data_IF_546246339540
#
_entry.id   IF_546246339540
#
_cell.length_a   1.000
_cell.length_b   1.000
_cell.length_c   1.000
_cell.angle_alpha   90.00
_cell.angle_beta   90.00
_cell.angle_gamma   90.00
#
_symmetry.space_group_name_H-M   'P 1'
#
loop_
_entity.id
_entity.type
_entity.pdbx_description
1 polymer ?
#
# COMPACT_ATOMS: atom_id res chain seq x y z
N UNK A 1 -4.81 5.14 -6.56
CA UNK A 1 -4.15 4.17 -7.05
C UNK A 1 -5.21 2.53 -7.23
N UNK A 2 -5.56 2.77 -8.40
CA UNK A 2 -6.81 1.19 -8.82
C UNK A 2 -6.63 0.14 -8.85
N UNK A 3 -7.07 -1.24 -8.71
CA UNK A 3 -6.63 -2.50 -9.48
C UNK A 3 -7.40 -2.50 -10.96
N UNK A 4 -6.24 -2.92 -11.64
CA UNK A 4 -6.12 -2.86 -13.07
C UNK A 4 -6.34 -4.71 -14.18
N UNK A 5 -5.51 -5.10 -13.46
CA UNK A 5 -5.57 -6.80 -13.53
C UNK A 5 -5.78 -7.87 -12.08
N UNK A 6 -5.62 -9.11 -12.76
CA UNK A 6 -5.80 -10.09 -11.44
C UNK A 6 -4.83 -9.91 -10.52
N UNK A 7 -5.09 -9.93 -9.28
CA UNK A 7 -4.15 -9.83 -7.74
C UNK A 7 -3.89 -11.38 -7.80
N UNK A 8 -3.02 -11.60 -6.98
CA UNK A 8 -2.87 -12.87 -6.00
C UNK A 8 -1.69 -12.72 -4.71
N UNK A 9 -2.11 -12.31 -3.16
CA UNK A 9 -1.65 -12.36 -2.33
C UNK A 9 -0.90 -13.84 -2.20
N UNK A 10 0.81 -13.81 -2.15
CA UNK A 10 1.38 -15.08 -2.36
C UNK A 10 2.07 -15.37 -0.90
N UNK A 11 1.75 -14.79 -0.01
CA UNK A 11 2.37 -14.40 1.64
C UNK A 11 1.77 -13.69 2.68
N UNK A 12 1.83 -13.95 4.18
CA UNK A 12 1.35 -13.01 5.28
C UNK A 12 1.46 -11.43 4.51
N UNK A 13 0.33 -10.54 4.16
CA UNK A 13 1.12 -9.25 4.39
C UNK A 13 0.85 -9.39 6.01
N UNK A 14 2.25 -7.97 6.17
CA UNK A 14 2.09 -7.22 7.24
C UNK A 14 2.16 -6.43 7.46
N UNK A 15 1.43 -5.62 8.58
CA UNK A 15 0.54 -4.40 8.57
C UNK A 15 2.03 -3.08 8.93
N UNK A 16 1.83 -2.03 8.20
CA UNK A 16 2.77 -1.37 8.15
C UNK A 16 3.91 -1.54 7.21
N UNK A 17 4.15 -2.41 6.50
CA UNK A 17 5.37 -2.95 5.71
C UNK A 17 5.61 -2.12 4.95
N UNK A 18 6.93 -1.68 4.85
CA UNK A 18 7.80 -0.80 3.89
C UNK A 18 7.76 -1.67 2.77
N UNK A 19 6.91 -1.06 1.45
CA UNK A 19 7.32 -1.34 0.36
C UNK A 19 8.03 -0.60 -1.01
N UNK A 20 8.17 0.50 -0.17
CA UNK A 20 9.39 1.49 -1.49
C UNK A 20 10.11 2.21 -0.65
N UNK A 21 11.29 2.42 -0.40
CA UNK A 21 12.63 3.96 0.08
C UNK A 21 12.92 4.45 -1.19
N UNK A 22 12.61 5.46 -1.16
CA UNK A 22 13.75 6.30 -1.86
C UNK A 22 14.26 7.90 -1.55
N UNK A 23 15.86 7.79 -1.66
CA UNK A 23 16.49 8.96 -1.15
C UNK A 23 16.62 9.66 -2.03
N UNK A 24 15.87 11.09 -1.71
CA UNK A 24 15.80 12.34 -3.03
C UNK A 24 16.81 13.31 -2.29
N UNK A 25 18.07 13.55 -2.67
CA UNK A 25 18.78 14.89 -2.34
C UNK A 25 19.23 14.72 -0.83
N UNK A 26 20.32 16.04 -0.90
CA UNK A 26 21.36 15.75 -0.26
C UNK A 26 21.04 15.96 1.25
N UNK A 27 20.00 17.01 1.90
CA UNK A 27 19.51 17.30 3.06
C UNK A 27 18.30 16.64 3.65
N UNK A 28 18.46 14.85 3.20
CA UNK A 28 17.74 14.20 4.08
C UNK A 28 16.40 13.93 3.34
N UNK A 29 15.86 14.41 2.56
CA UNK A 29 14.12 14.19 2.07
C UNK A 29 14.24 12.19 1.37
N UNK A 30 13.96 11.84 2.32
CA UNK A 30 13.23 10.25 2.48
C UNK A 30 11.84 9.96 2.08
N UNK A 31 11.26 9.47 0.54
CA UNK A 31 10.11 9.11 0.85
C UNK A 31 10.06 7.92 0.73
N UNK A 32 8.96 7.55 1.82
CA UNK A 32 8.46 6.48 2.16
C UNK A 32 7.50 5.52 2.02
N UNK A 33 7.05 4.98 1.48
CA UNK A 33 5.90 4.07 1.05
C UNK A 33 5.96 2.79 2.09
N UNK A 34 4.72 2.78 2.72
CA UNK A 34 4.19 1.41 3.61
C UNK A 34 3.29 1.01 3.10
N UNK A 35 2.42 -0.21 3.68
CA UNK A 35 1.00 -0.97 3.14
C UNK A 35 0.30 -1.48 4.18
N UNK A 36 -0.53 -1.64 3.99
CA UNK A 36 -1.97 -2.05 5.33
C UNK A 36 -2.40 -2.98 4.66
N UNK A 37 -2.94 -3.85 5.43
CA UNK A 37 -3.98 -5.39 4.66
C UNK A 37 -5.60 -5.07 5.37
N UNK A 38 -6.23 -3.72 4.99
CA UNK A 38 -7.44 -4.79 5.67
C UNK A 38 -8.34 -5.43 5.62
N UNK A 39 -8.37 -6.71 6.44
CA UNK A 39 -8.52 -7.48 6.19
C UNK A 39 -10.30 -7.55 6.27
N UNK A 40 -10.98 -7.00 7.15
CA UNK A 40 -12.47 -6.46 7.26
C UNK A 40 -12.96 -6.22 5.73
N UNK A 41 -12.33 -5.16 5.28
CA UNK A 41 -12.71 -4.44 3.91
C UNK A 41 -12.05 -5.57 2.68
N UNK A 42 -11.19 -6.09 2.86
CA UNK A 42 -10.36 -6.51 1.48
C UNK A 42 -9.83 -5.76 0.59
N UNK A 43 -9.01 -4.12 1.60
CA UNK A 43 -8.34 -3.48 0.73
C UNK A 43 -7.30 -3.06 1.64
N UNK A 44 -6.17 -3.10 0.48
CA UNK A 44 -4.82 -2.56 0.63
C UNK A 44 -4.62 -0.81 0.77
N UNK A 45 -4.06 -0.30 1.61
CA UNK A 45 -3.97 0.55 2.09
C UNK A 45 -2.37 1.31 2.05
N UNK A 46 -2.34 1.98 1.03
CA UNK A 46 -1.20 3.11 1.06
C UNK A 46 -0.61 4.05 1.72
N UNK A 47 0.36 4.54 2.39
CA UNK A 47 0.63 5.76 2.97
C UNK A 47 2.06 5.88 2.42
N UNK A 48 2.00 7.07 1.78
CA UNK A 48 3.21 7.82 1.56
C UNK A 48 3.81 9.18 1.80
N UNK A 49 4.95 8.79 2.34
CA UNK A 49 5.37 10.19 3.61
C UNK A 49 6.67 10.58 3.26
N UNK A 50 6.95 11.84 3.52
CA UNK A 50 8.09 11.83 3.08
C UNK A 50 8.71 13.16 4.25
N UNK A 51 9.81 13.00 5.37
CA UNK A 51 10.37 13.67 5.53
C UNK A 51 11.39 14.56 5.65
N UNK A 52 10.82 15.84 5.90
CA UNK A 52 11.96 17.03 5.40
C UNK A 52 12.66 17.90 6.87
N UNK A 53 13.43 17.44 7.12
CA UNK A 53 14.78 18.21 8.18
C UNK A 53 14.62 19.72 8.61
N UNK A 54 14.45 20.82 6.95
CA UNK A 54 14.49 21.58 7.29
C UNK A 54 13.33 22.37 5.81
N UNK A 55 12.26 23.36 7.02
CA UNK A 55 11.66 23.71 6.26
C UNK A 55 10.39 23.41 5.43
N UNK A 56 9.71 22.57 5.72
CA UNK A 56 8.37 22.92 4.29
C UNK A 56 7.31 21.47 5.24
N UNK A 57 6.09 21.60 4.68
CA UNK A 57 4.63 20.96 4.81
C UNK A 57 5.15 19.71 4.50
N UNK A 58 5.14 18.66 5.16
CA UNK A 58 5.40 17.09 5.32
C UNK A 58 4.65 16.75 3.80
N UNK A 59 5.07 15.82 2.75
CA UNK A 59 4.15 15.61 1.74
C UNK A 59 3.58 14.51 2.03
N UNK A 60 2.51 14.12 2.87
CA UNK A 60 1.69 12.47 2.64
C UNK A 60 0.61 12.50 1.33
N UNK A 61 0.54 11.58 1.23
CA UNK A 61 -0.50 10.91 0.47
C UNK A 61 -0.82 8.95 0.76
N UNK A 62 -2.19 9.48 0.66
CA UNK A 62 -3.39 7.74 1.08
C UNK A 62 -3.80 7.49 -0.01
N UNK A 63 -3.64 6.26 -0.33
CA UNK A 63 -4.19 5.38 -1.49
C UNK A 63 -4.66 4.36 -1.14
N UNK A 64 -5.97 3.66 -1.11
CA UNK A 64 -6.40 2.87 -0.61
C UNK A 64 -7.23 2.02 -2.26
N UNK A 65 -6.33 0.75 -2.07
CA UNK A 65 -7.07 -0.13 -3.59
C UNK A 65 -7.61 -1.32 -3.14
N UNK A 66 -9.10 -1.57 -3.31
CA UNK A 66 -9.89 -2.60 -2.99
C UNK A 66 -9.41 -3.56 -3.72
N UNK A 67 -9.08 -4.75 -3.05
CA UNK A 67 -9.16 -6.13 -3.30
C UNK A 67 -10.64 -7.21 -4.68
N UNK A 68 -10.88 -6.79 -5.88
CA UNK A 68 -11.44 -6.92 -6.30
C UNK A 68 -11.78 -8.67 -6.86
N UNK A 69 -12.95 -9.13 -7.05
CA UNK A 69 -12.98 -9.99 -8.26
C UNK A 69 -12.52 -9.70 -9.48
N UNK A 70 -11.74 -10.34 -10.08
CA UNK A 70 -11.21 -9.74 -11.60
C UNK A 70 -11.93 -10.90 -12.11
N UNK A 71 -13.39 -9.94 -13.36
CA UNK A 71 -13.55 -10.98 -14.55
C UNK A 71 -12.90 -12.37 -14.79
N UNK A 72 -12.82 -13.44 -14.83
CA UNK A 72 -12.26 -14.56 -15.53
C UNK A 72 -10.75 -14.85 -14.60
N UNK A 73 -11.16 -14.54 -13.31
CA UNK A 73 -9.88 -15.19 -12.26
C UNK A 73 -10.75 -15.10 -10.71
N UNK A 74 -10.62 -16.13 -10.35
CA UNK A 74 -10.93 -16.78 -8.67
C UNK A 74 -9.56 -16.02 -7.70
N UNK A 75 -9.99 -14.54 -7.68
CA UNK A 75 -8.99 -13.96 -6.58
C UNK A 75 -10.54 -13.57 -5.14
N UNK A 76 -9.59 -14.62 -4.24
CA UNK A 76 -9.94 -14.70 -2.77
C UNK A 76 -9.26 -14.35 -2.17
N UNK A 77 -8.87 -12.88 -1.64
CA UNK A 77 -7.52 -12.40 -0.75
C UNK A 77 -8.37 -12.97 0.31
N UNK A 78 -9.21 -13.69 0.89
CA UNK A 78 -9.92 -14.23 2.05
C UNK A 78 -10.41 -15.53 2.03
N UNK A 79 -10.15 -16.09 2.63
CA UNK A 79 -10.79 -17.81 2.71
C UNK A 79 -12.18 -17.41 3.29
N UNK A 80 -13.46 -17.52 2.25
CA UNK A 80 -14.55 -17.84 2.94
C UNK A 80 -14.78 -18.47 4.52
N UNK A 81 -14.59 -18.22 5.24
CA UNK A 81 -15.47 -19.31 6.58
C UNK A 81 -16.71 -19.49 6.13
N UNK A 82 -17.46 -20.96 5.85
CA UNK A 82 -18.35 -21.58 6.02
C UNK A 82 -19.28 -21.40 7.11
#
# INVERSE_FOLDING_TARGET
>A
CHQIGPMKITGELKDGERVFDERRSLLFKTLQVVRFFDRERNVLVYVAYSNRVIEGSPKNSISSVPIMNWPGTQTSAIPRER
#
